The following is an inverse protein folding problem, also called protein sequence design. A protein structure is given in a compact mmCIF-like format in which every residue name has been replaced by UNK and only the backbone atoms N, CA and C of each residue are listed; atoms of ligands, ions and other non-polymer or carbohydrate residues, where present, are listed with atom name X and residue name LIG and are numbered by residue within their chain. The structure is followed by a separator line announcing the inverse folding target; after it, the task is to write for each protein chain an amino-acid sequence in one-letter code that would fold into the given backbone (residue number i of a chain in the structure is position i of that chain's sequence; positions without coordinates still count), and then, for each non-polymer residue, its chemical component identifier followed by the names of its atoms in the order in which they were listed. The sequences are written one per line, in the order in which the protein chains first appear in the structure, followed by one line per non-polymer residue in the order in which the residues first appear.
data_IF_167603284695
#
_entry.id   IF_167603284695
#
_cell.length_a   1.000
_cell.length_b   1.000
_cell.length_c   1.000
_cell.angle_alpha   90.00
_cell.angle_beta   90.00
_cell.angle_gamma   90.00
#
_symmetry.space_group_name_H-M   'P 1'
#
loop_
_entity.id
_entity.type
_entity.pdbx_description
1 polymer ?
#
# COMPACT_ATOMS: atom_id res chain seq x y z
N UNK A 1 -18.72 -28.09 28.03
CA UNK A 1 -17.57 -27.85 28.40
C UNK A 1 -16.42 -28.07 26.74
N UNK A 2 -16.55 -29.14 26.19
CA UNK A 2 -16.22 -28.60 25.16
C UNK A 2 -15.87 -27.50 24.51
N UNK A 3 -16.76 -26.55 24.04
CA UNK A 3 -17.12 -25.32 23.42
C UNK A 3 -16.38 -24.30 24.05
N UNK A 4 -16.11 -24.67 25.29
CA UNK A 4 -15.42 -23.31 25.88
C UNK A 4 -14.30 -23.10 25.70
N UNK A 5 -13.51 -24.38 25.08
CA UNK A 5 -12.48 -24.61 24.97
C UNK A 5 -11.67 -24.50 23.88
N UNK A 6 -12.53 -24.77 23.13
CA UNK A 6 -12.32 -24.35 21.09
C UNK A 6 -12.80 -22.85 20.63
N UNK A 7 -13.53 -21.98 21.52
CA UNK A 7 -13.37 -20.97 20.84
C UNK A 7 -12.13 -19.84 21.22
N UNK A 8 -11.41 -19.84 22.11
CA UNK A 8 -10.00 -19.20 22.65
C UNK A 8 -9.42 -20.40 21.16
N UNK A 9 -8.99 -21.48 21.45
CA UNK A 9 -8.32 -21.92 20.48
C UNK A 9 -8.80 -21.45 19.12
N UNK A 10 -9.71 -21.32 18.40
CA UNK A 10 -9.96 -20.86 17.28
C UNK A 10 -9.16 -19.42 16.78
N UNK A 11 -9.55 -18.72 18.06
CA UNK A 11 -9.21 -16.72 17.67
C UNK A 11 -7.96 -17.06 17.82
N UNK A 12 -7.08 -17.88 18.57
CA UNK A 12 -5.58 -18.15 18.33
C UNK A 12 -4.92 -18.35 17.28
N UNK A 13 -5.55 -19.48 16.57
CA UNK A 13 -5.11 -19.17 15.13
C UNK A 13 -5.83 -18.55 13.96
N UNK A 14 -6.34 -17.67 13.77
CA UNK A 14 -7.25 -16.80 13.43
C UNK A 14 -6.28 -15.57 13.24
N UNK A 15 -6.05 -15.35 14.54
CA UNK A 15 -4.39 -14.13 14.79
C UNK A 15 -3.06 -14.60 14.48
N UNK A 16 -2.85 -16.13 14.98
CA UNK A 16 -1.85 -16.58 14.09
C UNK A 16 -1.44 -16.19 12.17
N UNK A 17 -3.20 -16.95 11.58
CA UNK A 17 -2.99 -16.43 10.53
C UNK A 17 -2.89 -15.10 9.67
N UNK A 18 -3.23 -14.20 10.39
CA UNK A 18 -3.25 -12.73 10.24
C UNK A 18 -1.88 -12.18 9.98
N UNK A 19 -0.85 -13.15 11.42
CA UNK A 19 -0.31 -12.45 11.60
C UNK A 19 1.06 -12.85 10.34
N UNK A 20 0.75 -14.19 9.95
CA UNK A 20 1.43 -15.01 8.59
C UNK A 20 1.08 -14.45 7.21
N UNK A 21 0.42 -13.85 7.35
CA UNK A 21 -0.12 -12.69 6.18
C UNK A 21 0.69 -12.01 6.29
N UNK A 22 0.60 -10.42 7.13
CA UNK A 22 1.29 -9.64 7.11
C UNK A 22 3.15 -9.98 7.11
N UNK A 23 3.26 -11.31 7.74
CA UNK A 23 4.61 -11.50 7.37
C UNK A 23 4.85 -11.70 5.87
N UNK A 24 3.97 -12.50 5.09
CA UNK A 24 4.13 -12.33 3.74
C UNK A 24 3.99 -11.33 2.86
N UNK A 25 2.55 -10.05 3.53
CA UNK A 25 3.24 -8.86 2.77
C UNK A 25 4.45 -8.34 2.62
N UNK A 26 5.16 -8.24 3.68
CA UNK A 26 6.60 -7.67 4.25
C UNK A 26 7.13 -7.82 3.37
N UNK A 27 7.02 -9.09 2.84
CA UNK A 27 8.22 -10.01 2.38
C UNK A 27 8.17 -9.89 0.60
N UNK A 28 7.01 -9.74 0.29
CA UNK A 28 6.63 -9.01 -1.02
C UNK A 28 6.67 -7.75 -1.31
N UNK A 29 6.57 -6.86 -0.31
CA UNK A 29 7.46 -5.94 -0.40
C UNK A 29 9.05 -5.50 -0.67
N UNK A 30 9.68 -6.46 0.49
CA UNK A 30 11.05 -6.47 0.10
C UNK A 30 11.17 -7.22 -1.58
N UNK A 31 10.63 -7.86 -1.71
CA UNK A 31 11.02 -8.59 -3.24
C UNK A 31 11.07 -7.52 -4.00
N UNK A 32 9.47 -7.00 -3.98
CA UNK A 32 9.12 -5.44 -5.21
C UNK A 32 10.48 -4.76 -4.66
N UNK A 33 10.99 -4.20 -3.91
CA UNK A 33 12.40 -3.43 -3.31
C UNK A 33 13.27 -3.98 -4.25
N UNK A 34 14.04 -5.33 -3.66
CA UNK A 34 14.69 -5.79 -4.85
C UNK A 34 15.13 -5.70 -6.43
N UNK A 35 13.64 -5.99 -6.74
CA UNK A 35 13.56 -6.21 -8.14
C UNK A 35 13.77 -4.57 -8.45
N UNK A 36 12.99 -3.84 -8.04
CA UNK A 36 13.43 -2.13 -8.07
C UNK A 36 14.54 -1.67 -8.35
N UNK A 37 15.15 -1.89 -7.68
CA UNK A 37 17.17 -2.09 -7.01
C UNK A 37 17.72 -2.75 -9.22
N UNK A 38 16.69 -3.78 -8.78
CA UNK A 38 17.70 -4.88 -10.18
C UNK A 38 17.59 -4.10 -11.13
N UNK A 39 16.71 -3.41 -11.98
CA UNK A 39 16.08 -3.13 -13.26
C UNK A 39 16.65 -1.04 -13.17
N UNK A 40 17.08 -0.95 -11.94
CA UNK A 40 17.12 0.77 -11.88
C UNK A 40 18.21 1.25 -11.34
N UNK A 41 18.87 0.00 -10.86
CA UNK A 41 20.76 0.31 -9.89
C UNK A 41 20.69 0.90 -9.23
N UNK A 42 19.71 2.00 -8.61
CA UNK A 42 19.09 2.17 -7.19
C UNK A 42 17.69 1.76 -6.23
N UNK A 43 17.32 2.17 -5.12
CA UNK A 43 16.09 1.66 -4.35
C UNK A 43 15.27 3.03 -4.41
N UNK A 44 14.05 2.71 -5.31
CA UNK A 44 13.12 3.74 -5.37
C UNK A 44 13.56 4.85 -4.35
N UNK A 45 12.99 6.35 -4.48
CA UNK A 45 13.31 7.38 -3.30
C UNK A 45 11.85 7.05 -2.30
N UNK A 46 11.93 7.36 -1.16
CA UNK A 46 11.04 7.46 -0.12
C UNK A 46 9.62 8.51 -0.81
N UNK A 47 10.41 9.62 -0.95
CA UNK A 47 9.98 10.62 -1.67
C UNK A 47 10.72 11.85 -2.82
N UNK A 48 9.81 11.63 -4.02
CA UNK A 48 10.49 12.55 -5.04
C UNK A 48 10.27 14.44 -4.82
N UNK A 49 9.97 15.37 -4.34
CA UNK A 49 10.22 16.62 -4.88
C UNK A 49 11.28 16.85 -5.90
N UNK A 50 9.95 16.96 -7.52
CA UNK A 50 11.18 16.99 -8.36
C UNK A 50 11.20 18.67 -8.21
N UNK A 51 12.47 19.65 -7.75
CA UNK A 51 12.18 20.80 -8.17
C UNK A 51 12.28 21.37 -9.36
N UNK A 52 12.18 20.34 -10.47
CA UNK A 52 11.78 20.98 -11.85
C UNK A 52 10.39 20.73 -12.43
N UNK A 53 9.89 19.94 -11.87
CA UNK A 53 8.62 19.76 -11.59
C UNK A 53 7.58 19.71 -10.85
N UNK A 54 6.71 20.57 -10.45
CA UNK A 54 5.48 20.94 -9.70
C UNK A 54 4.75 20.02 -9.00
N UNK A 55 5.27 18.76 -9.89
CA UNK A 55 4.24 17.57 -9.50
C UNK A 55 5.59 16.31 -8.89
N UNK A 56 5.45 15.55 -7.96
CA UNK A 56 6.53 14.57 -7.84
C UNK A 56 6.33 13.68 -6.18
N UNK A 57 4.98 14.20 -5.85
CA UNK A 57 4.95 13.90 -4.23
C UNK A 57 4.89 12.41 -3.74
N UNK A 58 4.82 11.59 -5.01
CA UNK A 58 4.28 10.16 -4.99
C UNK A 58 5.19 9.66 -4.44
N UNK A 59 4.87 8.68 -3.59
CA UNK A 59 5.94 7.73 -2.39
C UNK A 59 6.16 6.53 -3.15
N UNK A 60 7.13 5.52 -2.31
CA UNK A 60 7.98 4.60 -2.78
C UNK A 60 6.99 3.45 -3.09
N UNK A 61 5.42 3.69 -2.17
CA UNK A 61 4.94 2.78 -2.67
C UNK A 61 4.02 2.50 -4.03
N UNK A 62 3.84 3.76 -4.49
CA UNK A 62 3.34 4.32 -5.82
C UNK A 62 4.64 3.50 -6.98
N UNK A 63 5.77 3.83 -6.93
CA UNK A 63 7.35 3.29 -8.02
C UNK A 63 6.76 1.86 -7.39
N UNK A 64 6.11 1.22 -6.39
CA UNK A 64 6.48 -0.26 -5.99
C UNK A 64 5.06 -0.92 -7.04
N UNK A 65 4.10 -0.61 -7.40
CA UNK A 65 3.14 -1.41 -7.72
C UNK A 65 3.32 -2.23 -8.92
N UNK A 66 4.06 -1.95 -9.78
CA UNK A 66 4.12 -2.57 -10.79
C UNK A 66 5.05 -3.69 -10.64
N UNK A 67 5.79 -4.12 -9.33
CA UNK A 67 6.42 -5.09 -8.81
C UNK A 67 5.47 -6.16 -7.84
N UNK A 68 4.48 -5.39 -7.68
CA UNK A 68 3.58 -5.98 -6.46
C UNK A 68 2.44 -6.36 -7.10
N UNK A 69 2.45 -6.60 -8.61
CA UNK A 69 1.57 -7.32 -9.68
C UNK A 69 -0.21 -6.32 -9.71
N UNK A 70 0.08 -4.86 -9.02
CA UNK A 70 -0.77 -3.73 -9.52
C UNK A 70 0.13 -2.65 -10.43
N UNK A 71 0.20 -3.28 -11.67
CA UNK A 71 0.50 -2.40 -13.27
C UNK A 71 -0.20 -1.36 -13.83
N UNK A 72 -1.65 -2.31 -13.73
CA UNK A 72 -2.90 -1.28 -14.23
C UNK A 72 -3.13 -0.02 -13.33
N UNK A 73 -2.58 -0.39 -12.64
CA UNK A 73 -2.86 0.94 -11.15
C UNK A 73 -1.97 1.83 -11.46
N UNK A 74 -0.49 1.76 -11.30
CA UNK A 74 0.51 2.25 -11.71
C UNK A 74 0.54 2.96 -13.03
N UNK A 75 -0.06 2.35 -13.79
CA UNK A 75 -0.25 3.20 -15.02
C UNK A 75 -1.22 4.42 -15.37
N UNK A 76 -1.72 4.14 -14.20
CA UNK A 76 -3.01 5.52 -14.24
C UNK A 76 -2.35 6.55 -13.50
N UNK A 77 -0.94 6.56 -13.01
CA UNK A 77 -0.40 7.72 -12.32
C UNK A 77 0.47 8.36 -13.13
N UNK A 78 0.18 9.64 -12.97
CA UNK A 78 0.97 10.50 -13.97
C UNK A 78 1.71 11.16 -12.46
N UNK A 79 3.21 10.61 -12.58
CA UNK A 79 4.07 11.10 -11.94
C UNK A 79 4.75 12.36 -12.25
N UNK A 80 4.47 13.53 -13.12
CA UNK A 80 4.12 14.71 -13.12
C UNK A 80 3.34 15.06 -12.47
N UNK A 81 1.97 14.81 -12.28
CA UNK A 81 0.80 15.64 -11.51
C UNK A 81 1.42 15.38 -9.87
N UNK A 82 0.99 16.27 -8.92
CA UNK A 82 0.93 15.97 -7.32
C UNK A 82 -0.14 15.31 -6.58
N UNK A 83 0.11 14.31 -5.78
CA UNK A 83 -0.72 13.57 -5.64
C UNK A 83 -2.06 14.35 -4.52
N UNK A 84 -1.75 15.72 -4.08
CA UNK A 84 -2.56 16.22 -3.88
C UNK A 84 -3.56 16.73 -4.99
N UNK A 85 -3.43 16.70 -6.28
CA UNK A 85 -4.44 16.87 -7.53
C UNK A 85 -6.27 16.28 -7.18
N UNK A 86 -6.88 17.01 -7.40
CA UNK A 86 -8.43 16.91 -7.11
C UNK A 86 -9.37 16.08 -7.90
N UNK A 87 -7.98 15.87 -9.36
CA UNK A 87 -8.68 15.24 -10.25
C UNK A 87 -9.50 13.80 -9.86
N UNK A 88 -10.19 13.23 -10.70
CA UNK A 88 -10.55 11.88 -10.69
C UNK A 88 -10.19 10.86 -10.60
N UNK A 89 -9.08 10.92 -11.43
CA UNK A 89 -8.32 9.68 -11.62
C UNK A 89 -7.10 9.57 -10.37
N UNK A 90 -6.43 10.50 -9.84
CA UNK A 90 -5.82 10.79 -8.84
C UNK A 90 -6.62 10.38 -7.94
N UNK A 91 -7.90 10.56 -7.46
CA UNK A 91 -9.02 10.20 -6.08
C UNK A 91 -8.94 8.91 -6.39
N UNK A 92 -9.39 7.98 -7.70
CA UNK A 92 -9.24 6.73 -7.75
C UNK A 92 -8.63 5.91 -7.25
N UNK A 93 -7.03 6.54 -7.75
CA UNK A 93 -5.92 5.98 -7.54
C UNK A 93 -5.50 6.06 -6.00
N UNK A 94 -5.90 6.87 -5.21
CA UNK A 94 -5.33 7.29 -3.57
C UNK A 94 -6.62 6.04 -2.95
N UNK A 95 -7.83 5.81 -3.41
CA UNK A 95 -9.05 5.41 -2.79
C UNK A 95 -8.70 4.08 -2.71
N UNK A 96 -7.66 3.13 -3.84
CA UNK A 96 -7.72 1.56 -4.40
C UNK A 96 -6.58 0.93 -2.97
N UNK A 97 -7.64 0.09 -2.50
CA UNK A 97 -6.62 -1.07 -1.67
C UNK A 97 -5.91 -1.90 -2.37
N UNK A 98 -4.54 -1.78 -1.75
CA UNK A 98 -3.54 -2.29 -2.03
C UNK A 98 -2.87 -3.50 -1.13
N UNK A 99 -3.54 -4.39 -1.41
CA UNK A 99 -3.45 -5.83 0.04
C UNK A 99 -2.32 -5.83 0.20
N UNK A 100 -0.83 -6.12 0.19
CA UNK A 100 0.45 -5.82 0.20
C UNK A 100 0.45 -4.68 1.34
N UNK A 101 0.09 -3.67 1.52
CA UNK A 101 0.51 -2.66 2.22
C UNK A 101 -0.58 -2.91 3.28
N UNK A 102 -1.54 -3.05 3.62
CA UNK A 102 -2.45 -3.42 4.30
C UNK A 102 -2.18 -4.72 5.35
N UNK A 103 -2.13 -4.77 6.37
CA UNK A 103 -1.83 -5.51 7.20
C UNK A 103 -2.94 -6.01 8.46
N UNK A 104 -3.23 -7.09 8.00
CA UNK A 104 -4.77 -7.91 8.57
C UNK A 104 -5.14 -7.64 9.93
N UNK A 105 -4.20 -7.12 10.93
CA UNK A 105 -4.12 -7.78 11.95
C UNK A 105 -4.28 -5.95 12.62
N UNK A 106 -4.19 -4.82 11.38
CA UNK A 106 -4.78 -3.59 12.09
C UNK A 106 -6.25 -2.96 12.54
N UNK A 107 -6.29 -2.65 13.60
CA UNK A 107 -7.69 -2.63 13.91
C UNK A 107 -8.47 -1.14 13.81
N UNK A 108 -7.59 -0.25 13.35
CA UNK A 108 -7.68 1.11 12.54
C UNK A 108 -7.66 1.08 11.48
N UNK A 109 -8.09 0.19 10.51
CA UNK A 109 -8.19 0.17 9.05
C UNK A 109 -9.36 0.92 8.64
N UNK A 110 -9.63 2.06 8.72
CA UNK A 110 -10.53 3.25 8.13
C UNK A 110 -9.55 4.15 7.30
N UNK A 111 -10.78 4.17 5.99
CA UNK A 111 -10.37 4.99 5.11
C UNK A 111 -9.87 6.44 6.00
N UNK A 112 -8.91 7.23 5.47
CA UNK A 112 -8.70 8.49 5.80
C UNK A 112 -9.57 9.13 4.95
N UNK A 113 -10.27 10.18 5.89
CA UNK A 113 -11.08 11.40 5.18
C UNK A 113 -9.87 12.75 5.25
N UNK A 114 -9.40 13.51 4.18
CA UNK A 114 -9.08 14.82 4.11
C UNK A 114 -9.69 15.72 4.79
N UNK A 115 -9.70 16.78 5.01
CA UNK A 115 -10.39 18.50 5.62
C UNK A 115 -11.30 18.47 4.38
N UNK A 116 -11.31 17.84 3.19
CA UNK A 116 -12.42 18.05 2.64
C UNK A 116 -13.48 16.97 2.52
N UNK A 117 -13.30 16.00 3.29
CA UNK A 117 -14.13 14.82 3.16
C UNK A 117 -14.25 13.66 2.12
N UNK A 118 -12.94 14.11 1.57
CA UNK A 118 -12.20 12.64 0.26
C UNK A 118 -11.89 11.60 1.26
N UNK A 119 -11.95 10.61 0.58
CA UNK A 119 -11.41 9.04 1.39
C UNK A 119 -10.25 9.56 0.70
N UNK A 120 -8.73 9.30 1.36
CA UNK A 120 -7.47 9.20 1.62
C UNK A 120 -7.05 7.47 2.24
N UNK A 121 -6.52 6.74 1.38
CA UNK A 121 -6.24 5.32 2.00
C UNK A 121 -4.91 5.31 1.70
#
# INVERSE_FOLDING_TARGET
MLVALLLPAVQQAREAARRTLCRNHLKQIGLALHNYQSLNGKFPPSFCADPDTDGGEWSIHARLLPYLEHASLHDLIDFADTYGSGDSATIAIRTTRVAPYLCPSEVKDQARTDSTGTATD
#
